data_IF_704042721645
#
_entry.id   IF_704042721645
#
_cell.length_a   1.000
_cell.length_b   1.000
_cell.length_c   1.000
_cell.angle_alpha   90.00
_cell.angle_beta   90.00
_cell.angle_gamma   90.00
#
_symmetry.space_group_name_H-M   'P 1'
#
loop_
_entity.id
_entity.type
_entity.pdbx_description
1 polymer ?
#
# COMPACT_ATOMS: atom_id res chain seq x y z
N UNK A 1 -13.03 14.09 -18.57
CA UNK A 1 -13.84 13.23 -17.98
C UNK A 1 -13.63 11.29 -19.34
N UNK A 2 -12.83 10.99 -19.25
CA UNK A 2 -13.09 9.83 -19.98
C UNK A 2 -11.65 9.11 -19.48
N UNK A 3 -11.92 7.87 -18.66
CA UNK A 3 -11.15 6.71 -18.41
C UNK A 3 -11.50 5.65 -19.16
N UNK A 4 -9.96 5.17 -19.30
CA UNK A 4 -10.16 4.03 -20.22
C UNK A 4 -10.27 2.64 -18.90
N UNK A 5 -11.05 1.59 -19.62
CA UNK A 5 -11.96 0.46 -18.65
C UNK A 5 -10.31 -0.73 -19.44
N UNK A 6 -9.92 -0.92 -18.92
CA UNK A 6 -8.42 -2.18 -19.46
C UNK A 6 -9.54 -3.79 -18.66
N UNK A 7 -10.11 -4.35 -19.04
CA UNK A 7 -10.35 -5.76 -18.16
C UNK A 7 -9.31 -6.53 -18.60
N UNK A 8 -8.74 -6.81 -17.32
CA UNK A 8 -8.14 -8.25 -17.51
C UNK A 8 -8.04 -8.59 -16.48
N UNK A 9 -8.18 -10.09 -15.92
CA UNK A 9 -8.95 -10.82 -14.91
C UNK A 9 -8.00 -10.92 -13.72
N UNK A 10 -8.53 -10.49 -12.67
CA UNK A 10 -8.85 -10.33 -11.57
C UNK A 10 -8.82 -9.13 -10.55
N UNK A 11 -7.82 -8.09 -10.62
CA UNK A 11 -7.37 -6.71 -10.03
C UNK A 11 -7.93 -5.63 -10.76
N UNK A 12 -8.72 -4.33 -10.81
CA UNK A 12 -8.91 -3.22 -11.11
C UNK A 12 -8.25 -2.12 -9.86
N UNK A 13 -6.72 -1.30 -10.48
CA UNK A 13 -6.13 -0.43 -9.77
C UNK A 13 -6.45 1.09 -10.61
N UNK A 14 -7.28 1.64 -10.43
CA UNK A 14 -7.45 3.05 -10.99
C UNK A 14 -6.12 4.10 -10.16
N UNK A 15 -5.16 4.06 -11.21
CA UNK A 15 -4.26 5.62 -10.97
C UNK A 15 -4.49 6.72 -11.93
N UNK A 16 -5.60 7.76 -10.98
CA UNK A 16 -6.07 8.79 -10.82
C UNK A 16 -6.02 8.92 -9.22
N UNK A 17 -4.42 8.98 -9.09
CA UNK A 17 -4.67 8.90 -7.64
C UNK A 17 -3.15 10.14 -7.44
N UNK A 18 -2.82 11.03 -6.18
CA UNK A 18 -1.84 11.79 -5.54
C UNK A 18 -0.82 11.12 -5.48
N UNK A 19 0.41 11.18 -5.11
CA UNK A 19 1.83 10.41 -4.88
C UNK A 19 1.51 9.78 -3.71
N UNK A 20 0.74 10.20 -2.47
CA UNK A 20 0.45 10.11 -1.39
C UNK A 20 -0.55 8.09 -1.18
N UNK A 21 -1.19 8.75 -2.18
CA UNK A 21 -2.25 7.16 -1.94
C UNK A 21 -1.76 5.82 -2.58
N UNK A 22 -0.30 6.02 -2.64
CA UNK A 22 0.19 4.62 -3.27
C UNK A 22 0.45 3.87 -1.93
N UNK A 23 1.26 4.69 -1.17
CA UNK A 23 2.23 3.85 -0.28
C UNK A 23 1.06 3.00 0.67
N UNK A 24 -0.37 3.65 0.96
CA UNK A 24 -1.43 3.06 1.68
C UNK A 24 -1.61 1.54 0.59
N UNK A 25 -1.95 2.08 -0.54
CA UNK A 25 -2.56 0.91 -1.39
C UNK A 25 -1.26 0.06 -1.57
N UNK A 26 0.26 0.21 -1.63
CA UNK A 26 1.62 -0.91 -1.19
C UNK A 26 1.15 -1.92 -0.62
N UNK A 27 0.91 -1.08 0.57
CA UNK A 27 0.50 -1.75 2.06
C UNK A 27 -0.14 -2.84 1.84
N UNK A 28 -1.42 -2.40 1.34
CA UNK A 28 -2.65 -3.35 1.44
C UNK A 28 -2.31 -5.03 0.55
N UNK A 29 -1.85 -4.60 -0.66
CA UNK A 29 -1.55 -5.07 -1.88
C UNK A 29 -0.73 -6.32 -1.21
N UNK A 30 0.71 -5.43 -0.41
CA UNK A 30 1.15 -6.72 0.18
C UNK A 30 0.46 -7.84 1.17
N UNK A 31 -0.29 -7.11 1.87
CA UNK A 31 -0.69 -7.12 3.38
C UNK A 31 -1.96 -8.78 2.33
N UNK A 32 -2.44 -8.22 1.58
CA UNK A 32 -2.85 -9.06 0.30
C UNK A 32 -2.60 -10.52 0.05
N UNK A 33 -1.30 -10.36 0.07
CA UNK A 33 -0.30 -11.38 -0.89
C UNK A 33 -0.39 -12.79 0.87
N UNK A 34 -0.28 -12.09 1.94
CA UNK A 34 -0.15 -12.63 3.09
C UNK A 34 -1.25 -12.97 3.78
N UNK A 35 -2.69 -12.84 3.21
CA UNK A 35 -4.26 -13.39 3.14
C UNK A 35 -4.59 -12.47 4.23
N UNK A 36 -4.31 -11.25 4.60
CA UNK A 36 -4.66 -10.27 5.33
C UNK A 36 -5.57 -9.34 4.49
N UNK A 37 -6.97 -9.34 5.03
CA UNK A 37 -7.74 -8.38 4.52
C UNK A 37 -8.62 -7.06 5.01
N UNK A 38 -8.06 -7.08 6.04
CA UNK A 38 -8.26 -6.27 7.39
C UNK A 38 -7.46 -5.47 7.94
N UNK A 39 -7.99 -4.13 8.43
CA UNK A 39 -6.73 -3.43 9.18
C UNK A 39 -6.45 -4.12 10.66
N UNK A 40 -7.55 -4.47 11.10
CA UNK A 40 -7.83 -5.80 12.52
C UNK A 40 -6.65 -6.66 12.22
N UNK A 41 -6.78 -7.86 11.05
CA UNK A 41 -5.98 -8.54 10.67
C UNK A 41 -4.65 -8.30 10.96
N UNK A 42 -4.33 -7.04 10.06
CA UNK A 42 -2.77 -6.32 10.03
C UNK A 42 -2.12 -6.26 11.63
N UNK A 43 -2.72 -5.97 11.79
CA UNK A 43 -2.87 -5.29 13.27
C UNK A 43 -2.43 -6.21 13.94
N UNK A 44 -3.48 -7.15 14.43
CA UNK A 44 -3.03 -8.72 14.93
C UNK A 44 -1.65 -9.44 14.75
N UNK A 45 -1.52 -9.17 13.47
CA UNK A 45 -0.40 -9.80 12.81
C UNK A 45 0.40 -9.19 13.19
N UNK A 46 0.98 -7.93 13.06
CA UNK A 46 2.08 -7.18 13.12
C UNK A 46 2.49 -6.87 14.55
N UNK A 47 1.44 -6.66 15.39
CA UNK A 47 1.69 -6.70 16.70
C UNK A 47 1.91 -5.28 17.28
N UNK A 48 1.86 -4.34 15.89
CA UNK A 48 2.67 -2.49 16.11
C UNK A 48 1.28 -2.20 17.37
N UNK A 49 1.44 -0.68 17.46
CA UNK A 49 0.32 0.25 18.30
C UNK A 49 -0.70 0.04 17.36
N UNK A 50 -1.82 -0.22 18.00
CA UNK A 50 -3.00 -0.27 16.97
C UNK A 50 -3.07 0.88 15.87
N UNK A 51 -3.58 2.43 17.26
CA UNK A 51 -3.02 3.43 15.74
C UNK A 51 -2.10 3.76 14.87
N UNK A 52 -0.90 3.23 14.68
CA UNK A 52 0.28 2.76 14.14
C UNK A 52 -0.32 2.64 12.73
N UNK A 53 -0.87 0.59 13.21
CA UNK A 53 -1.53 -0.35 12.21
C UNK A 53 -2.64 0.41 10.94
N UNK A 54 -3.41 1.07 12.46
CA UNK A 54 -4.66 1.45 11.63
C UNK A 54 -4.38 2.69 10.35
N UNK A 55 -2.93 3.64 11.18
CA UNK A 55 -2.59 4.89 9.87
C UNK A 55 -2.07 4.24 8.51
N UNK A 56 -0.91 3.07 9.03
CA UNK A 56 -0.70 2.18 7.78
C UNK A 56 -1.62 2.08 6.50
N UNK A 57 -2.62 1.32 7.26
CA UNK A 57 -3.68 0.89 6.34
C UNK A 57 -4.72 1.71 5.67
N UNK A 58 -5.01 2.89 6.67
CA UNK A 58 -6.07 3.86 6.09
C UNK A 58 -5.67 5.13 5.51
N UNK A 59 -4.74 5.83 6.17
CA UNK A 59 -3.90 7.34 6.08
C UNK A 59 -2.67 6.74 4.24
N UNK A 60 -3.09 7.43 3.49
CA UNK A 60 -2.43 7.63 2.19
C UNK A 60 -0.77 8.16 2.36
N UNK A 61 -0.61 9.27 2.58
CA UNK A 61 0.69 10.03 3.35
C UNK A 61 0.90 9.61 4.40
N UNK A 62 0.77 8.68 5.21
CA UNK A 62 1.50 7.89 6.47
C UNK A 62 3.17 7.11 5.99
N UNK A 63 3.90 7.85 6.22
CA UNK A 63 5.75 7.25 6.45
C UNK A 63 5.74 6.57 7.32
N UNK A 64 5.90 5.09 8.01
CA UNK A 64 6.12 4.28 8.80
C UNK A 64 7.74 4.99 9.47
N UNK A 65 7.90 5.21 11.09
CA UNK A 65 9.03 5.27 11.41
C UNK A 65 10.20 3.66 11.15
N UNK A 66 11.57 4.20 11.43
CA UNK A 66 12.38 2.93 11.49
C UNK A 66 11.37 1.42 12.35
N UNK A 67 11.52 1.58 13.18
CA UNK A 67 11.05 0.62 14.07
C UNK A 67 9.84 -0.19 13.76
N UNK A 68 8.92 0.78 12.97
CA UNK A 68 7.56 0.26 12.46
C UNK A 68 8.24 -0.52 11.01
N UNK A 69 8.92 -0.26 10.11
CA UNK A 69 9.57 -1.01 9.00
C UNK A 69 10.12 -2.05 9.25
N UNK A 70 11.13 -2.12 10.56
CA UNK A 70 12.19 -2.80 11.15
C UNK A 70 11.11 -4.32 11.74
N UNK A 71 9.73 -4.03 11.91
CA UNK A 71 8.88 -4.96 12.29
C UNK A 71 7.86 -5.55 11.13
N UNK A 72 8.11 -4.24 10.12
CA UNK A 72 7.22 -5.14 9.38
C UNK A 72 8.31 -6.34 8.27
N UNK A 73 9.11 -6.21 8.31
CA UNK A 73 10.78 -6.96 7.97
C UNK A 73 10.72 -8.01 9.21
N UNK A 74 10.53 -7.91 10.08
CA UNK A 74 10.47 -8.95 11.17
C UNK A 74 9.15 -9.84 10.31
N UNK A 75 8.12 -9.34 10.82
CA UNK A 75 6.83 -10.18 10.56
C UNK A 75 7.08 -10.58 9.59
N UNK A 76 7.15 -10.17 7.94
CA UNK A 76 6.66 -10.68 6.74
C UNK A 76 8.18 -10.54 5.86
N UNK A 77 8.99 -9.97 6.47
CA UNK A 77 10.24 -10.51 5.12
C UNK A 77 10.11 -9.09 4.41
N UNK A 78 9.27 -8.17 4.51
CA UNK A 78 8.87 -6.71 3.47
C UNK A 78 10.03 -5.77 3.58
N UNK A 79 10.73 -5.27 2.72
CA UNK A 79 11.83 -4.41 2.80
C UNK A 79 11.01 -3.28 2.28
N UNK A 80 11.65 -2.01 2.97
CA UNK A 80 11.03 -0.85 2.99
C UNK A 80 10.67 -0.49 1.18
N UNK A 81 11.94 -0.47 0.80
CA UNK A 81 11.35 -0.19 -0.87
C UNK A 81 10.02 -1.59 -1.81
N UNK A 82 9.81 -2.37 -0.81
CA UNK A 82 8.59 -2.90 -1.43
C UNK A 82 7.52 -2.30 -1.10
N UNK A 83 7.04 -1.23 -0.45
CA UNK A 83 5.76 -0.43 -0.24
C UNK A 83 6.18 1.06 0.08
N UNK A 84 7.50 1.50 -0.12
CA UNK A 84 7.84 2.70 0.12
C UNK A 84 7.82 3.60 -1.33
N UNK A 85 7.17 2.96 -2.64
CA UNK A 85 7.64 3.77 -3.98
C UNK A 85 6.07 4.37 -4.43
N UNK A 86 6.39 5.31 -4.93
CA UNK A 86 5.76 5.91 -6.42
C UNK A 86 5.68 5.36 -7.35
N UNK A 87 4.79 4.85 -8.27
CA UNK A 87 4.55 4.83 -9.90
C UNK A 87 4.20 6.12 -9.79
N UNK A 88 5.33 6.92 -10.92
CA UNK A 88 5.22 8.37 -11.72
C UNK A 88 3.56 7.94 -12.37
N UNK A 89 2.65 8.42 -11.99
CA UNK A 89 1.40 8.48 -13.43
C UNK A 89 2.28 8.75 -14.49
N UNK A 90 1.73 7.99 -15.54
CA UNK A 90 2.20 8.18 -17.05
C UNK A 90 1.75 9.26 -17.24
N UNK A 91 2.41 10.42 -17.16
CA UNK A 91 1.12 11.59 -18.02
C UNK A 91 1.48 11.15 -19.48
N UNK A 92 0.19 11.68 -19.56
CA UNK A 92 0.08 11.04 -21.23
C UNK A 92 1.54 11.65 -22.56
N UNK A 93 2.03 10.21 -22.93
CA UNK A 93 2.93 10.74 -23.98
C UNK A 93 1.61 10.60 -25.14
N UNK A 94 1.48 12.29 -24.93
CA UNK A 94 0.39 12.85 -26.30
C UNK A 94 1.86 12.74 -27.24
N UNK A 95 2.10 11.50 -28.50
CA UNK A 95 2.28 11.78 -29.63
C UNK A 95 1.82 13.02 -30.55
#
# INVERSE_FOLDING_TARGET
MHGILVIVKGFYVYYGGNIFDMIRQNVQDWAKREGLTTAYQFWKRTELNRDTAYKLWNESDYIPREHVMERLYQVFGWQPGAYLYAVPDKGDEEE
#
